data_IF_056571300221
#
_entry.id   IF_056571300221
#
_cell.length_a   1.000
_cell.length_b   1.000
_cell.length_c   1.000
_cell.angle_alpha   90.00
_cell.angle_beta   90.00
_cell.angle_gamma   90.00
#
_symmetry.space_group_name_H-M   'P 1'
#
loop_
_entity.id
_entity.type
_entity.pdbx_description
1 polymer ?
#
# COMPACT_ATOMS: atom_id res chain seq x y z
N UNK A 1 6.77 -7.34 -3.84
CA UNK A 1 7.28 -7.80 -2.47
C UNK A 1 5.96 -8.19 -1.62
N UNK A 2 5.35 -9.18 -0.50
CA UNK A 2 3.90 -9.07 -0.67
C UNK A 2 4.42 -8.82 1.10
N UNK A 3 3.64 -8.06 1.78
CA UNK A 3 3.21 -8.15 2.84
C UNK A 3 2.10 -7.94 3.35
N UNK A 4 1.73 -8.17 5.04
CA UNK A 4 0.30 -7.93 5.35
C UNK A 4 0.25 -7.34 6.31
N UNK A 5 -1.42 -6.62 6.37
CA UNK A 5 -1.30 -5.12 6.97
C UNK A 5 -1.32 -5.78 8.81
N UNK A 6 -1.43 -4.94 9.28
CA UNK A 6 -1.37 -5.46 10.95
C UNK A 6 -2.71 -4.48 11.19
N UNK A 7 -3.05 -4.88 12.80
CA UNK A 7 -4.28 -3.98 12.96
C UNK A 7 -4.21 -2.55 13.06
N UNK A 8 -4.68 -1.86 12.69
CA UNK A 8 -5.63 -0.46 12.22
C UNK A 8 -5.14 -0.09 11.08
N UNK A 9 -3.67 -0.72 10.03
CA UNK A 9 -3.21 -0.63 9.46
C UNK A 9 -4.45 0.12 8.34
N UNK A 10 -3.40 1.21 7.75
CA UNK A 10 -4.42 1.97 6.40
C UNK A 10 -3.13 1.47 5.17
N UNK A 11 -3.99 1.91 3.89
CA UNK A 11 -3.12 1.80 2.75
C UNK A 11 -2.08 3.30 2.99
N UNK A 12 -2.55 4.17 3.37
CA UNK A 12 -1.75 5.52 2.91
C UNK A 12 -0.91 5.02 4.00
N UNK A 13 -0.78 4.55 5.14
CA UNK A 13 0.63 4.40 6.59
C UNK A 13 1.26 3.02 5.71
N UNK A 14 0.76 2.00 5.14
CA UNK A 14 1.59 1.15 5.04
C UNK A 14 2.19 1.73 3.76
N UNK A 15 2.19 2.22 2.92
CA UNK A 15 2.67 3.19 1.87
C UNK A 15 3.73 4.22 2.12
N UNK A 16 3.29 5.11 3.22
CA UNK A 16 4.74 6.11 4.04
C UNK A 16 5.79 5.13 4.11
N UNK A 17 5.39 3.75 4.72
CA UNK A 17 6.26 3.20 5.44
C UNK A 17 6.86 2.64 4.87
N UNK A 18 6.49 1.59 3.78
CA UNK A 18 7.59 1.57 2.59
C UNK A 18 7.87 1.75 1.63
N UNK A 19 7.50 3.59 0.91
CA UNK A 19 7.58 4.00 -0.40
C UNK A 19 8.16 5.39 0.56
N UNK A 20 8.00 5.75 1.56
CA UNK A 20 8.45 7.14 1.83
C UNK A 20 7.66 8.02 1.28
N UNK A 21 6.58 8.16 0.76
CA UNK A 21 5.55 8.81 0.55
C UNK A 21 4.34 8.22 0.07
N UNK A 22 3.01 8.75 -0.05
CA UNK A 22 1.88 8.06 -0.52
C UNK A 22 1.28 8.74 -1.78
N UNK A 23 1.57 9.99 -2.41
CA UNK A 23 1.37 10.71 -3.85
C UNK A 23 2.03 10.02 -4.49
N UNK A 24 0.76 9.35 -5.49
CA UNK A 24 0.90 8.01 -6.54
C UNK A 24 1.33 6.89 -6.48
N UNK A 25 1.72 6.36 -5.11
CA UNK A 25 1.97 5.17 -4.57
C UNK A 25 0.91 4.34 -4.36
N UNK A 26 -0.06 5.03 -3.49
CA UNK A 26 -1.74 4.07 -3.05
C UNK A 26 -1.94 4.20 -4.58
N UNK A 27 -2.51 4.83 -5.60
CA UNK A 27 -3.18 4.24 -6.59
C UNK A 27 -2.57 2.88 -7.34
N UNK A 28 -0.94 3.22 -7.48
CA UNK A 28 -0.28 2.02 -8.21
C UNK A 28 -0.62 0.54 -7.08
N UNK A 29 -0.29 0.56 -5.61
CA UNK A 29 -0.77 -0.23 -4.80
C UNK A 29 -1.88 -0.99 -4.95
N UNK A 30 -2.89 -0.07 -5.43
CA UNK A 30 -4.44 -0.65 -5.15
C UNK A 30 -4.71 -1.12 -7.09
N UNK A 31 -3.70 -0.90 -7.89
CA UNK A 31 -3.85 -1.27 -8.81
C UNK A 31 -3.08 -2.71 -9.04
N UNK A 32 -2.60 -2.74 -8.43
CA UNK A 32 -1.95 -4.25 -8.65
C UNK A 32 -2.02 -4.96 -6.87
N UNK A 33 -3.46 -4.50 -6.76
CA UNK A 33 -3.83 -5.67 -5.39
C UNK A 33 -5.38 -5.43 -5.69
N UNK A 34 -6.30 -6.71 -6.65
CA UNK A 34 -7.94 -6.41 -7.03
C UNK A 34 -8.39 -6.48 -5.78
N UNK A 35 -9.69 -5.89 -5.55
CA UNK A 35 -9.92 -5.91 -4.75
C UNK A 35 -9.65 -5.31 -3.18
N UNK A 36 -8.50 -4.90 -2.89
CA UNK A 36 -8.10 -3.92 -1.95
C UNK A 36 -8.83 -2.56 -1.74
N UNK A 37 -9.24 -2.49 -2.87
CA UNK A 37 -9.87 -0.97 -2.08
C UNK A 37 -11.68 -1.07 -1.91
N UNK A 38 -12.11 -2.43 -1.23
CA UNK A 38 -13.24 -2.81 -1.20
C UNK A 38 -13.10 -2.87 -0.02
N UNK A 39 -12.30 -3.03 1.25
CA UNK A 39 -11.77 -3.66 2.12
C UNK A 39 -11.89 -2.27 3.56
N UNK A 40 -11.98 -1.23 2.53
CA UNK A 40 -12.25 -0.05 3.38
C UNK A 40 -10.52 1.15 3.88
N UNK A 41 -11.05 1.86 4.77
CA UNK A 41 -9.64 2.59 5.12
C UNK A 41 -8.83 1.74 5.61
N UNK A 42 -9.78 1.02 6.81
CA UNK A 42 -8.67 0.65 8.09
C UNK A 42 -8.54 -1.41 7.07
N UNK A 43 -7.48 -1.65 7.14
CA UNK A 43 -7.49 -3.37 6.39
C UNK A 43 -7.58 -4.26 7.30
N UNK A 44 -8.17 -4.98 7.37
CA UNK A 44 -8.19 -6.03 8.23
C UNK A 44 -6.61 -6.77 8.57
N UNK A 45 -6.59 -7.19 9.60
CA UNK A 45 -5.47 -7.47 10.12
C UNK A 45 -4.83 -8.91 9.34
N UNK A 46 -3.85 -9.09 8.98
CA UNK A 46 -3.49 -10.28 8.48
C UNK A 46 -3.41 -10.03 6.88
N UNK A 47 -4.03 -9.22 6.08
CA UNK A 47 -4.92 -8.72 4.64
C UNK A 47 -3.29 -8.59 4.02
N UNK A 48 -3.01 -9.51 2.50
CA UNK A 48 -1.77 -10.47 1.95
C UNK A 48 -1.73 -8.75 1.21
N UNK A 49 -0.83 -8.01 0.93
CA UNK A 49 -0.93 -7.23 0.10
C UNK A 49 0.48 -7.04 -0.72
N UNK A 50 0.35 -7.10 -2.33
CA UNK A 50 1.12 -6.91 -3.05
C UNK A 50 1.74 -5.81 -3.20
N UNK A 51 3.56 -4.91 -2.94
CA UNK A 51 3.96 -4.11 -2.68
C UNK A 51 4.81 -4.19 -4.01
N UNK A 52 4.54 -3.36 -5.71
CA UNK A 52 5.03 -3.49 -6.46
C UNK A 52 5.87 -2.14 -6.84
N UNK A 53 7.33 -2.87 -7.15
CA UNK A 53 8.38 -1.54 -7.26
C UNK A 53 7.54 -0.67 -7.52
N UNK A 54 7.85 0.81 -7.55
CA UNK A 54 7.48 1.86 -7.97
C UNK A 54 8.82 2.76 -8.57
N UNK A 55 8.87 3.30 -8.96
CA UNK A 55 9.65 4.58 -9.62
C UNK A 55 9.22 5.12 -8.83
N UNK A 56 10.66 5.35 -7.74
CA UNK A 56 10.63 6.23 -6.39
C UNK A 56 11.57 7.55 -6.85
N UNK A 57 12.49 7.18 -8.11
CA UNK A 57 13.31 8.38 -8.24
C UNK A 57 12.63 9.53 -7.72
N UNK A 58 13.10 10.54 -7.45
CA UNK A 58 12.82 11.19 -7.36
C UNK A 58 13.62 12.60 -7.08
N UNK A 59 13.88 11.68 -7.33
CA UNK A 59 14.28 12.13 -6.69
C UNK A 59 14.84 12.94 -7.04
N UNK A 60 14.85 12.93 -6.93
CA UNK A 60 15.30 13.26 -6.75
C UNK A 60 15.27 13.94 -7.19
#
# INVERSE_FOLDING_TARGET
MKIYAMQGDTLDAICARYYGRTAGVVETVLNANSGLAELGVILPHGTPIDMPEVDSAPTK
#
